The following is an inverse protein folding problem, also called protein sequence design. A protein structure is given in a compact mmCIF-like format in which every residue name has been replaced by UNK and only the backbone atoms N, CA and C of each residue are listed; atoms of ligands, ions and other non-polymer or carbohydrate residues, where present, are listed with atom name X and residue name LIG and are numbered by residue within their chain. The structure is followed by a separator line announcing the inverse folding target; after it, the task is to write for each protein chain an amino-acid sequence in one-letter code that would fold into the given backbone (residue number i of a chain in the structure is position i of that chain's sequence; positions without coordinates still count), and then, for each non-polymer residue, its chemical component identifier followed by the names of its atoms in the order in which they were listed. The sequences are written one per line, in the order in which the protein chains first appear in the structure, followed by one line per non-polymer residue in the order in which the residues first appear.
data_IF_874872017432
#
_entry.id   IF_874872017432
#
_cell.length_a   1.000
_cell.length_b   1.000
_cell.length_c   1.000
_cell.angle_alpha   90.00
_cell.angle_beta   90.00
_cell.angle_gamma   90.00
#
_symmetry.space_group_name_H-M   'P 1'
#
loop_
_entity.id
_entity.type
_entity.pdbx_description
1 polymer ?
#
# COMPACT_ATOMS: atom_id res chain seq x y z
N UNK A 1 1.81 20.47 9.77
CA UNK A 1 1.27 19.63 11.15
C UNK A 1 2.15 18.22 10.79
N UNK A 2 3.03 17.99 12.16
CA UNK A 2 3.37 16.81 11.53
C UNK A 2 2.96 15.51 12.21
N UNK A 3 2.20 14.46 11.38
CA UNK A 3 1.93 13.73 12.04
C UNK A 3 2.81 12.47 12.54
N UNK A 4 3.36 12.73 13.89
CA UNK A 4 4.46 11.40 14.39
C UNK A 4 3.41 10.12 14.76
N UNK A 5 3.41 9.27 13.92
CA UNK A 5 2.46 7.83 14.15
C UNK A 5 3.27 7.61 15.35
N UNK A 6 3.00 7.95 17.42
CA UNK A 6 3.21 7.80 18.28
C UNK A 6 2.45 6.03 18.38
N UNK A 7 3.00 5.29 18.97
CA UNK A 7 2.69 3.91 19.18
C UNK A 7 1.58 3.63 19.94
N UNK A 8 0.59 3.28 19.86
CA UNK A 8 -1.06 3.43 20.40
C UNK A 8 -1.28 1.77 20.25
N UNK A 9 -0.65 1.26 21.28
CA UNK A 9 -1.01 -0.07 21.43
C UNK A 9 -0.36 -1.31 20.93
N UNK A 10 -0.02 -1.10 19.31
CA UNK A 10 1.17 -2.34 18.70
C UNK A 10 2.26 -2.16 18.82
N UNK A 11 3.10 -3.52 19.21
CA UNK A 11 4.26 -3.89 19.27
C UNK A 11 4.82 -3.74 17.62
N UNK A 12 6.06 -3.30 17.51
CA UNK A 12 6.71 -2.47 16.51
C UNK A 12 7.62 -3.76 15.96
N UNK A 13 7.11 -5.14 15.82
CA UNK A 13 7.06 -6.50 15.05
C UNK A 13 6.67 -6.43 14.10
N UNK A 14 7.64 -7.63 13.07
CA UNK A 14 7.33 -8.11 11.88
C UNK A 14 5.65 -9.08 12.56
N UNK A 15 4.64 -8.78 11.44
CA UNK A 15 3.82 -9.82 11.92
C UNK A 15 3.51 -11.05 10.76
N UNK A 16 4.00 -12.49 11.54
CA UNK A 16 3.55 -13.22 10.18
C UNK A 16 2.23 -13.33 9.86
N UNK A 17 1.60 -14.25 8.71
CA UNK A 17 0.04 -13.67 7.82
C UNK A 17 -0.52 -14.39 8.66
N UNK A 18 -0.56 -15.54 9.35
CA UNK A 18 -1.78 -15.95 10.79
C UNK A 18 -1.58 -14.56 11.97
N UNK A 19 -0.54 -14.11 12.54
CA UNK A 19 -0.53 -13.28 13.54
C UNK A 19 -1.50 -11.35 12.76
N UNK A 20 -0.88 -11.71 11.63
CA UNK A 20 -1.29 -10.07 11.05
C UNK A 20 -3.06 -10.60 10.57
N UNK A 21 -3.15 -11.50 10.21
CA UNK A 21 -4.79 -12.22 10.06
C UNK A 21 -5.78 -11.98 11.28
N UNK A 22 -4.63 -12.55 12.47
CA UNK A 22 -5.74 -12.40 13.81
C UNK A 22 -5.51 -10.87 13.91
N UNK A 23 -4.71 -10.09 14.12
CA UNK A 23 -4.62 -8.80 14.50
C UNK A 23 -6.10 -7.92 13.52
N UNK A 24 -5.73 -8.30 12.25
CA UNK A 24 -7.01 -7.52 11.45
C UNK A 24 -8.34 -8.21 11.98
N UNK A 25 -8.54 -9.40 12.18
CA UNK A 25 -10.00 -10.30 12.78
C UNK A 25 -10.41 -8.72 14.45
N UNK A 26 -9.54 -9.05 14.95
CA UNK A 26 -9.79 -8.61 16.31
C UNK A 26 -10.14 -6.76 16.18
N UNK A 27 -9.15 -6.00 15.05
CA UNK A 27 -9.78 -5.03 14.65
C UNK A 27 -11.30 -4.82 13.90
N UNK A 28 -11.67 -5.82 13.53
CA UNK A 28 -13.51 -6.03 12.86
C UNK A 28 -14.28 -6.20 13.98
N UNK A 29 -13.41 -7.25 14.65
CA UNK A 29 -14.44 -7.24 16.59
C UNK A 29 -14.89 -6.16 17.87
N UNK A 30 -13.60 -5.26 17.28
CA UNK A 30 -13.89 -4.04 18.20
C UNK A 30 -14.47 -3.05 17.75
N UNK A 31 -14.57 -3.17 16.32
CA UNK A 31 -15.06 -1.56 15.65
C UNK A 31 -15.57 -1.94 14.34
N UNK A 32 -17.02 -2.79 14.67
CA UNK A 32 -17.71 -3.40 13.48
C UNK A 32 -18.67 -2.66 12.51
N UNK A 33 -18.76 -1.42 13.36
CA UNK A 33 -19.75 -0.54 12.30
C UNK A 33 -19.09 0.44 11.52
N UNK A 34 -17.87 0.26 11.34
CA UNK A 34 -16.65 0.89 10.90
C UNK A 34 -16.07 -0.04 10.03
N UNK A 35 -15.52 -1.16 9.52
CA UNK A 35 -15.02 -1.86 9.53
C UNK A 35 -15.20 -3.34 8.59
N UNK A 36 -14.67 -3.60 7.97
CA UNK A 36 -14.83 -5.17 7.34
C UNK A 36 -13.37 -5.52 7.39
N UNK A 37 -13.33 -7.05 6.94
CA UNK A 37 -12.30 -7.84 7.09
C UNK A 37 -12.72 -8.83 5.99
N UNK A 38 -12.15 -8.68 4.61
CA UNK A 38 -12.66 -9.89 3.43
C UNK A 38 -11.45 -10.08 3.03
N UNK A 39 -11.60 -11.42 1.90
CA UNK A 39 -10.24 -11.72 1.22
C UNK A 39 -10.71 -11.41 -0.50
N UNK A 40 -9.88 -10.90 -1.09
CA UNK A 40 -10.30 -10.64 -2.72
C UNK A 40 -9.70 -11.99 -3.60
N UNK A 41 -9.31 -12.86 -3.12
CA UNK A 41 -8.84 -14.57 -3.58
C UNK A 41 -7.60 -15.22 -2.63
N UNK A 42 -6.99 -15.87 -3.13
CA UNK A 42 -6.03 -16.52 -2.79
C UNK A 42 -5.15 -16.32 -3.25
N UNK A 43 -3.42 -17.02 -2.22
CA UNK A 43 -2.12 -16.75 -3.09
C UNK A 43 -1.93 -18.75 -3.90
N UNK A 44 -0.86 -18.66 -4.44
CA UNK A 44 -0.36 -20.33 -4.52
C UNK A 44 -0.69 -20.96 -3.72
N UNK A 45 -0.09 -20.57 -2.33
CA UNK A 45 -0.02 -21.51 -1.30
C UNK A 45 -1.30 -21.97 -0.57
N UNK A 46 -2.63 -21.12 -1.10
CA UNK A 46 -4.12 -20.93 -0.62
C UNK A 46 -3.94 -20.08 0.24
N UNK A 47 -3.26 -19.64 0.87
CA UNK A 47 -3.04 -18.26 1.85
C UNK A 47 -4.27 -17.13 1.02
N UNK A 48 -5.34 -16.29 1.87
CA UNK A 48 -6.17 -15.30 1.60
C UNK A 48 -5.40 -14.14 1.44
N UNK A 49 -6.02 -13.44 0.62
CA UNK A 49 -5.42 -12.57 0.32
C UNK A 49 -6.36 -11.12 1.27
N UNK A 50 -5.82 -10.94 1.97
CA UNK A 50 -6.87 -10.08 2.91
C UNK A 50 -6.88 -8.35 2.39
N UNK A 51 -8.18 -8.08 2.64
CA UNK A 51 -8.25 -6.36 2.61
C UNK A 51 -8.94 -6.36 3.68
N UNK A 52 -8.84 -5.12 4.25
CA UNK A 52 -9.29 -4.80 5.59
C UNK A 52 -9.79 -3.32 5.32
N UNK A 53 -11.58 -3.10 5.06
CA UNK A 53 -11.85 -1.52 4.71
C UNK A 53 -11.81 -1.11 5.99
N UNK A 54 -11.95 0.37 6.35
CA UNK A 54 -12.33 1.43 7.29
C UNK A 54 -13.72 2.29 6.41
N UNK A 55 -14.50 2.66 6.90
CA UNK A 55 -15.47 3.54 6.75
C UNK A 55 -17.01 3.19 6.78
N UNK A 56 -17.61 4.03 7.26
CA UNK A 56 -18.96 3.87 8.04
C UNK A 56 -20.23 3.71 6.93
N UNK A 57 -21.08 2.84 6.63
CA UNK A 57 -22.01 2.18 5.81
C UNK A 57 -22.95 3.44 6.51
N UNK A 58 -23.42 3.35 7.71
CA UNK A 58 -24.79 4.16 8.29
C UNK A 58 -24.91 5.77 7.65
N UNK A 59 -23.37 6.12 7.16
CA UNK A 59 -23.16 7.54 6.22
C UNK A 59 -23.78 8.20 5.24
N UNK A 60 -23.71 6.82 4.27
CA UNK A 60 -24.15 6.79 3.14
C UNK A 60 -25.60 7.38 2.15
N UNK A 61 -25.50 8.79 2.87
CA UNK A 61 -26.73 9.87 1.92
C UNK A 61 -26.29 10.43 0.94
N UNK A 62 -26.83 9.99 0.32
CA UNK A 62 -26.53 10.91 -1.23
C UNK A 62 -25.19 11.16 -1.78
N UNK A 63 -24.50 10.97 -1.68
CA UNK A 63 -22.86 11.49 -2.35
C UNK A 63 -21.60 10.43 -2.39
N UNK A 64 -21.62 9.86 -3.46
CA UNK A 64 -20.61 9.31 -3.69
C UNK A 64 -19.39 9.05 -2.96
N UNK A 65 -19.12 8.09 -2.41
CA UNK A 65 -18.31 7.89 -1.01
C UNK A 65 -16.59 7.58 -1.92
N UNK A 66 -15.69 8.59 -1.83
CA UNK A 66 -14.58 8.03 -2.03
C UNK A 66 -13.72 7.08 -1.76
N UNK A 67 -13.64 5.86 -2.73
CA UNK A 67 -12.70 4.81 -2.79
C UNK A 67 -11.53 4.76 -2.35
N UNK A 68 -10.48 5.12 -1.72
CA UNK A 68 -9.06 4.79 -1.28
C UNK A 68 -8.60 3.67 -1.11
N UNK A 69 -7.19 3.61 -1.65
CA UNK A 69 -6.78 2.15 -1.41
C UNK A 69 -5.48 2.14 -1.11
N UNK A 70 -4.67 1.54 -0.04
CA UNK A 70 -3.53 1.38 0.11
C UNK A 70 -2.97 -0.13 -0.23
N UNK A 71 -1.56 -0.77 -0.66
CA UNK A 71 -1.37 -2.02 -1.18
C UNK A 71 0.46 -2.13 -0.49
N UNK A 72 0.43 -3.15 0.11
CA UNK A 72 1.88 -3.15 0.91
C UNK A 72 2.08 -4.89 0.40
N UNK A 73 3.77 -5.18 0.45
CA UNK A 73 4.17 -6.40 0.33
C UNK A 73 3.62 -6.94 -0.98
N UNK A 74 3.49 -6.57 -2.32
CA UNK A 74 3.74 -6.90 -3.80
C UNK A 74 4.87 -7.51 -3.80
N UNK A 75 5.87 -7.61 -3.47
CA UNK A 75 7.51 -7.90 -3.03
C UNK A 75 7.16 -8.66 -1.76
N UNK A 76 7.49 -9.79 -1.49
CA UNK A 76 6.68 -10.42 -0.37
C UNK A 76 7.60 -10.11 1.15
N UNK A 77 9.20 -9.96 0.70
CA UNK A 77 10.46 -9.64 1.33
C UNK A 77 10.16 -8.14 1.54
N UNK A 78 9.82 -7.47 1.50
CA UNK A 78 8.67 -5.90 1.82
C UNK A 78 8.44 -5.46 3.08
N UNK A 79 8.67 -6.56 4.08
CA UNK A 79 7.91 -6.75 4.87
C UNK A 79 7.54 -5.24 6.21
N UNK A 80 8.36 -4.33 5.60
CA UNK A 80 8.19 -2.79 6.81
C UNK A 80 6.93 -2.13 5.61
N UNK A 81 6.61 -2.63 4.90
CA UNK A 81 5.34 -1.78 3.97
C UNK A 81 4.26 -2.55 4.55
N UNK A 82 4.21 -3.50 5.25
CA UNK A 82 3.02 -4.72 5.85
C UNK A 82 2.46 -4.06 6.90
N UNK A 83 3.77 -4.27 7.74
CA UNK A 83 3.58 -3.05 9.20
C UNK A 83 3.07 -1.40 9.23
N UNK A 84 3.76 -0.92 7.79
CA UNK A 84 3.17 0.54 7.86
C UNK A 84 2.06 0.77 7.91
N UNK A 85 1.32 -0.28 6.72
CA UNK A 85 0.02 -0.56 6.53
C UNK A 85 -1.15 -0.80 7.76
N UNK A 86 -0.41 -1.77 8.98
CA UNK A 86 -0.92 -2.35 10.14
C UNK A 86 -1.11 -1.28 11.13
N UNK A 87 0.13 -0.04 11.11
CA UNK A 87 -0.13 1.00 11.98
C UNK A 87 -0.72 1.87 11.25
N UNK A 88 -1.17 2.20 10.32
CA UNK A 88 -1.81 3.19 9.76
C UNK A 88 -3.56 2.51 9.88
N UNK A 89 -3.86 1.16 10.10
CA UNK A 89 -5.16 0.66 10.60
C UNK A 89 -5.42 1.14 12.10
N UNK A 90 -4.38 0.76 12.75
CA UNK A 90 -4.48 0.88 14.34
C UNK A 90 -4.56 2.48 14.63
N UNK A 91 -4.02 3.25 13.85
CA UNK A 91 -3.84 5.17 13.87
C UNK A 91 -5.32 5.10 13.81
N UNK A 92 -5.88 5.04 12.32
CA UNK A 92 -6.81 5.48 11.81
C UNK A 92 -8.36 4.93 13.17
N UNK A 93 -8.54 3.85 13.76
CA UNK A 93 -9.11 3.58 14.59
C UNK A 93 -9.46 3.62 16.06
N UNK A 94 -8.07 3.71 16.47
CA UNK A 94 -7.89 4.35 17.80
C UNK A 94 -7.89 6.03 18.29
N UNK A 95 -8.36 6.69 17.18
CA UNK A 95 -8.38 8.17 16.82
C UNK A 95 -9.78 8.22 16.36
N UNK A 96 -10.80 7.57 16.15
CA UNK A 96 -11.90 7.63 15.60
C UNK A 96 -12.87 8.16 16.58
N UNK A 97 -13.81 8.74 16.27
CA UNK A 97 -14.42 9.88 17.46
C UNK A 97 -13.99 10.41 18.77
N UNK A 98 -12.49 10.29 18.88
CA UNK A 98 -11.59 11.37 19.44
C UNK A 98 -10.62 12.48 18.45
N UNK A 99 -10.59 12.29 17.05
CA UNK A 99 -9.87 13.59 16.38
C UNK A 99 -10.99 13.69 15.62
N UNK A 100 -11.45 14.70 15.37
CA UNK A 100 -12.25 15.48 14.61
C UNK A 100 -11.96 15.28 13.19
N UNK A 101 -10.90 15.17 12.67
CA UNK A 101 -10.52 15.05 10.87
C UNK A 101 -10.19 13.75 11.25
N UNK A 102 -9.62 12.41 11.71
CA UNK A 102 -9.99 11.11 11.32
C UNK A 102 -11.14 10.83 11.56
N UNK A 103 -12.26 11.71 11.89
CA UNK A 103 -13.81 10.94 11.94
C UNK A 103 -14.30 11.69 11.24
N UNK A 104 -14.27 12.69 10.68
CA UNK A 104 -14.52 13.21 8.96
C UNK A 104 -14.15 12.65 8.40
N UNK A 105 -12.45 11.95 7.68
CA UNK A 105 -12.23 11.06 6.80
C UNK A 105 -12.88 10.08 7.07
N UNK A 106 -13.02 9.13 8.18
CA UNK A 106 -13.81 8.05 7.57
C UNK A 106 -15.19 7.73 7.57
N UNK A 107 -15.67 8.74 7.98
CA UNK A 107 -17.45 9.06 7.89
C UNK A 107 -17.51 9.64 5.97
N UNK A 108 -16.68 10.02 5.44
CA UNK A 108 -16.81 10.62 4.39
C UNK A 108 -15.90 9.91 3.33
N UNK A 109 -15.39 8.71 3.60
CA UNK A 109 -14.48 7.79 2.44
C UNK A 109 -14.49 6.32 2.95
N UNK A 110 -14.19 5.77 2.11
CA UNK A 110 -14.16 3.90 2.11
C UNK A 110 -12.25 3.42 2.00
N UNK A 111 -11.80 3.70 3.20
CA UNK A 111 -10.35 3.44 2.73
C UNK A 111 -10.14 1.77 2.84
N UNK A 112 -9.68 1.50 1.92
CA UNK A 112 -9.29 -0.31 1.64
C UNK A 112 -7.70 -0.23 2.14
N UNK A 113 -7.03 -1.35 2.91
CA UNK A 113 -5.39 -1.68 3.15
C UNK A 113 -5.63 -3.12 2.49
N UNK A 114 -4.95 -3.28 1.76
CA UNK A 114 -4.03 -4.53 1.40
C UNK A 114 -2.83 -4.45 2.00
N UNK A 115 -2.57 -5.22 3.51
CA UNK A 115 -1.38 -5.14 3.97
C UNK A 115 0.13 -6.14 3.41
N UNK A 116 -0.35 -6.88 2.89
CA UNK A 116 0.28 -8.45 2.42
C UNK A 116 -0.66 -8.93 1.18
N UNK A 117 -0.31 -8.05 0.03
CA UNK A 117 -0.34 -8.97 -1.69
C UNK A 117 0.13 -10.38 -1.50
N UNK A 118 1.55 -10.68 -1.27
CA UNK A 118 2.00 -11.69 -1.40
C UNK A 118 2.55 -12.11 -0.26
N UNK A 119 1.71 -12.70 0.46
CA UNK A 119 1.87 -13.43 1.36
C UNK A 119 2.51 -15.00 1.62
N UNK A 120 2.72 -15.58 0.34
CA UNK A 120 3.54 -16.77 -0.02
C UNK A 120 5.37 -16.17 0.19
N UNK A 121 5.07 -15.02 -0.55
CA UNK A 121 6.91 -14.65 -0.44
C UNK A 121 7.16 -14.01 0.87
N UNK A 122 5.83 -13.62 1.78
CA UNK A 122 6.00 -12.37 3.03
C UNK A 122 6.41 -13.81 3.72
N UNK A 123 6.24 -14.95 4.01
CA UNK A 123 6.41 -16.65 4.73
C UNK A 123 7.62 -16.47 4.88
N UNK A 124 8.50 -16.19 3.67
CA UNK A 124 9.72 -16.98 3.28
C UNK A 124 10.92 -15.84 3.35
N UNK A 125 10.11 -14.67 3.47
CA UNK A 125 11.36 -13.63 3.75
C UNK A 125 12.08 -13.73 4.91
N UNK A 126 13.76 -13.48 4.64
CA UNK A 126 14.68 -13.26 5.63
C UNK A 126 14.53 -12.09 6.38
N UNK A 127 13.98 -11.61 7.51
CA UNK A 127 14.35 -10.44 8.14
C UNK A 127 15.47 -10.29 9.13
N UNK A 128 15.99 -9.28 8.82
CA UNK A 128 17.16 -8.59 9.63
C UNK A 128 17.99 -8.05 8.28
N UNK A 129 17.74 -8.99 7.63
CA UNK A 129 18.95 -8.37 6.20
C UNK A 129 18.49 -7.45 4.92
N UNK A 130 18.65 -6.21 4.89
CA UNK A 130 18.50 -5.33 3.75
C UNK A 130 18.64 -5.76 2.74
N UNK A 131 19.79 -6.83 2.36
CA UNK A 131 19.76 -6.48 0.75
C UNK A 131 19.20 -8.06 0.58
N UNK A 132 18.52 -9.05 1.54
CA UNK A 132 17.68 -10.27 0.96
C UNK A 132 17.06 -10.33 -0.32
N UNK A 133 16.72 -10.65 -1.15
CA UNK A 133 16.27 -10.87 -1.98
C UNK A 133 14.85 -12.23 -1.97
N UNK A 134 15.48 -12.99 -0.77
CA UNK A 134 14.20 -13.98 -0.06
C UNK A 134 12.75 -14.03 -0.20
N UNK A 135 11.91 -14.20 -0.64
CA UNK A 135 10.87 -13.89 -0.44
C UNK A 135 10.28 -12.54 -1.15
N UNK A 136 10.88 -12.10 -2.41
CA UNK A 136 10.81 -11.55 -3.20
C UNK A 136 9.44 -11.73 -4.23
N UNK A 137 9.92 -12.79 -5.19
CA UNK A 137 8.97 -13.20 -5.73
C UNK A 137 7.41 -14.02 -5.09
N UNK A 138 6.56 -14.26 -6.31
CA UNK A 138 5.41 -15.58 -5.37
C UNK A 138 6.12 -16.66 -5.70
N UNK A 139 5.00 -17.82 -4.52
CA UNK A 139 5.23 -19.15 -5.09
C UNK A 139 5.48 -19.99 -6.05
N UNK A 140 5.62 -19.12 -7.34
CA UNK A 140 5.91 -19.42 -8.40
C UNK A 140 6.93 -19.24 -9.17
N UNK A 141 7.71 -17.88 -7.83
CA UNK A 141 8.91 -17.65 -8.64
C UNK A 141 8.57 -15.98 -9.55
N UNK A 142 7.52 -15.42 -9.36
CA UNK A 142 6.50 -14.34 -10.44
C UNK A 142 7.25 -13.00 -9.04
N UNK A 143 7.71 -12.40 -9.71
CA UNK A 143 7.39 -10.84 -9.26
C UNK A 143 6.40 -10.38 -9.50
N UNK A 144 5.14 -10.44 -8.90
CA UNK A 144 4.20 -9.54 -8.58
C UNK A 144 3.90 -8.03 -9.33
N UNK A 145 5.13 -7.29 -8.80
CA UNK A 145 5.31 -5.75 -9.34
C UNK A 145 5.08 -5.84 -10.56
N UNK A 146 5.83 -6.77 -11.22
CA UNK A 146 6.10 -6.83 -12.76
C UNK A 146 5.21 -7.46 -13.54
N UNK A 147 3.83 -8.51 -13.12
CA UNK A 147 3.39 -9.21 -12.99
C UNK A 147 1.63 -8.72 -13.78
N UNK A 148 2.04 -7.23 -13.67
CA UNK A 148 0.51 -6.65 -14.00
C UNK A 148 0.93 -5.96 -15.82
N UNK A 149 2.13 -6.39 -16.04
CA UNK A 149 2.47 -5.63 -17.30
C UNK A 149 1.80 -6.59 -18.54
N UNK A 150 1.32 -5.44 -19.40
CA UNK A 150 1.03 -6.06 -20.64
C UNK A 150 1.80 -7.47 -21.54
N UNK A 151 1.15 -7.96 -22.08
CA UNK A 151 2.24 -9.32 -22.57
C UNK A 151 2.52 -10.80 -21.47
N UNK A 152 2.00 -10.80 -20.61
CA UNK A 152 2.13 -11.84 -19.47
C UNK A 152 1.42 -12.76 -19.61
N UNK A 153 1.21 -13.78 -20.27
CA UNK A 153 0.70 -15.44 -20.57
C UNK A 153 -0.27 -15.96 -19.81
N UNK A 154 0.57 -15.94 -18.59
CA UNK A 154 -0.01 -16.20 -17.29
C UNK A 154 0.48 -15.36 -16.09
N UNK A 155 -0.43 -14.82 -15.69
CA UNK A 155 -0.76 -14.20 -14.71
C UNK A 155 -0.81 -15.23 -13.17
N UNK A 156 -0.14 -14.78 -12.31
CA UNK A 156 -0.06 -15.43 -11.07
C UNK A 156 -1.84 -15.09 -10.03
N UNK A 157 -2.22 -16.17 -9.21
CA UNK A 157 -3.56 -15.58 -8.77
C UNK A 157 -3.53 -14.44 -7.88
N UNK A 158 -2.70 -14.11 -7.36
CA UNK A 158 -2.24 -12.81 -6.23
C UNK A 158 -2.28 -11.53 -7.61
N UNK A 159 -2.01 -11.60 -8.62
CA UNK A 159 -2.19 -10.37 -9.10
C UNK A 159 -3.49 -10.36 -10.16
N UNK A 160 -4.26 -11.56 -10.48
CA UNK A 160 -5.62 -11.84 -10.88
C UNK A 160 -6.32 -11.17 -9.73
N UNK A 161 -6.31 -11.57 -8.26
CA UNK A 161 -7.24 -11.33 -7.53
C UNK A 161 -7.24 -9.55 -7.34
N UNK A 162 -5.90 -9.11 -7.11
CA UNK A 162 -5.77 -7.43 -7.64
C UNK A 162 -6.45 -6.83 -8.78
N UNK A 163 -6.59 -7.52 -9.91
CA UNK A 163 -7.23 -6.95 -10.99
C UNK A 163 -8.07 -7.16 -11.44
N UNK A 164 -8.94 -8.34 -10.77
CA UNK A 164 -10.18 -8.20 -10.68
C UNK A 164 -10.65 -7.19 -9.57
N UNK A 165 -10.57 -7.30 -8.32
CA UNK A 165 -10.82 -6.46 -6.99
C UNK A 165 -10.60 -4.77 -7.73
N UNK A 166 -9.52 -4.63 -8.62
CA UNK A 166 -9.69 -3.45 -9.05
C UNK A 166 -10.89 -2.65 -10.10
N UNK A 167 -11.07 -3.92 -10.62
CA UNK A 167 -12.10 -3.54 -11.37
C UNK A 167 -13.54 -3.24 -10.85
N UNK A 168 -13.66 -4.39 -9.96
CA UNK A 168 -14.94 -4.42 -8.80
C UNK A 168 -14.94 -2.97 -8.07
N UNK A 169 -14.12 -2.01 -7.65
CA UNK A 169 -14.51 -0.91 -7.10
C UNK A 169 -14.16 -0.06 -7.51
N UNK A 170 -14.46 1.22 -7.42
CA UNK A 170 -14.25 2.57 -8.43
C UNK A 170 -13.06 2.89 -7.10
N UNK A 171 -12.16 3.30 -7.52
CA UNK A 171 -10.97 3.55 -6.40
C UNK A 171 -10.51 4.90 -7.18
N UNK A 172 -10.78 6.23 -6.02
CA UNK A 172 -10.35 7.19 -6.90
C UNK A 172 -8.95 7.80 -6.61
N UNK A 173 -8.60 7.37 -5.39
CA UNK A 173 -6.60 6.89 -5.67
C UNK A 173 -5.89 5.77 -4.64
N UNK A 174 -5.26 5.45 -5.10
CA UNK A 174 -4.63 3.87 -5.53
C UNK A 174 -2.67 4.23 -5.02
N UNK A 175 -2.30 3.97 -3.44
CA UNK A 175 -1.04 4.27 -3.31
C UNK A 175 -0.75 2.84 -3.10
N UNK A 176 0.66 2.61 -3.18
CA UNK A 176 1.31 1.54 -3.27
C UNK A 176 2.42 1.84 -2.88
N UNK A 177 2.42 0.97 -1.35
CA UNK A 177 4.18 1.01 -0.41
C UNK A 177 5.01 0.31 -1.01
N UNK A 178 6.39 0.28 -0.91
CA UNK A 178 7.40 0.06 -1.64
C UNK A 178 8.38 0.24 -0.77
N UNK A 179 9.60 -0.38 -0.40
CA UNK A 179 10.86 -0.30 0.45
C UNK A 179 11.98 0.17 -1.04
N UNK A 180 13.01 0.03 -0.01
CA UNK A 180 14.40 0.24 -1.38
C UNK A 180 14.97 1.73 -1.45
N UNK A 181 14.39 2.47 -1.05
CA UNK A 181 14.28 3.77 -1.73
C UNK A 181 12.93 4.97 -0.71
N UNK A 182 13.87 6.14 -0.48
CA UNK A 182 12.43 7.59 -0.01
C UNK A 182 12.56 8.36 -1.13
N UNK A 183 11.20 8.26 -1.73
CA UNK A 183 10.77 8.50 -2.89
C UNK A 183 9.12 8.03 -3.19
N UNK A 184 8.29 9.39 -3.67
CA UNK A 184 7.72 8.92 -4.66
C UNK A 184 7.31 9.04 -6.09
N UNK A 185 6.71 7.35 -6.40
CA UNK A 185 6.72 7.32 -7.66
C UNK A 185 5.33 7.83 -8.73
N UNK A 186 5.21 8.40 -9.07
CA UNK A 186 3.99 8.50 -10.03
C UNK A 186 4.07 7.94 -11.22
N UNK A 187 2.75 7.28 -12.55
CA UNK A 187 2.64 7.34 -13.83
C UNK A 187 3.48 8.26 -14.30
N UNK A 188 3.85 7.94 -15.96
CA UNK A 188 4.37 6.69 -16.39
C UNK A 188 5.46 6.21 -15.76
N UNK A 189 5.71 4.47 -15.62
CA UNK A 189 6.97 4.23 -15.50
C UNK A 189 7.65 4.36 -17.05
N UNK A 190 8.82 4.42 -16.40
CA UNK A 190 9.98 4.28 -17.81
C UNK A 190 9.88 2.97 -18.54
N UNK A 191 9.55 2.06 -18.30
CA UNK A 191 9.32 0.95 -18.68
C UNK A 191 8.26 0.29 -19.56
N UNK A 192 7.16 1.19 -20.17
CA UNK A 192 6.30 1.10 -20.69
C UNK A 192 6.43 1.76 -21.82
N UNK A 193 6.86 0.93 -22.81
CA UNK A 193 7.53 1.57 -23.80
C UNK A 193 6.46 2.34 -25.30
N UNK A 194 6.49 3.33 -25.67
CA UNK A 194 5.84 3.40 -27.17
C UNK A 194 4.88 3.61 -27.62
N UNK A 195 3.87 2.81 -26.91
CA UNK A 195 2.23 2.77 -27.42
C UNK A 195 1.19 3.21 -26.62
N UNK A 196 1.73 3.88 -25.62
CA UNK A 196 0.76 4.86 -24.60
C UNK A 196 0.49 6.24 -24.69
N UNK A 197 -0.76 6.94 -24.95
CA UNK A 197 -0.54 8.31 -24.71
C UNK A 197 0.21 8.67 -23.23
N UNK A 198 0.58 9.90 -24.07
CA UNK A 198 1.53 10.49 -22.34
C UNK A 198 0.16 10.34 -21.44
N UNK A 199 0.67 11.01 -20.34
CA UNK A 199 -0.41 11.79 -19.28
C UNK A 199 -1.07 13.08 -19.87
N UNK A 200 -2.08 13.17 -19.54
CA UNK A 200 -2.83 14.62 -19.86
C UNK A 200 -2.05 15.59 -18.98
N UNK A 201 -1.64 16.76 -19.13
CA UNK A 201 -1.21 17.70 -18.78
C UNK A 201 -2.08 17.95 -17.11
N UNK A 202 -3.23 18.07 -17.23
CA UNK A 202 -3.82 18.10 -15.69
C UNK A 202 -3.79 16.99 -14.96
N UNK A 203 -3.67 15.83 -15.58
CA UNK A 203 -3.43 14.25 -15.01
C UNK A 203 -1.78 14.53 -14.02
N UNK A 204 -1.22 14.85 -15.10
CA UNK A 204 0.62 15.09 -14.13
C UNK A 204 0.38 15.90 -12.95
N UNK A 205 -0.51 17.37 -13.18
CA UNK A 205 -0.25 17.81 -12.59
C UNK A 205 -1.02 17.55 -11.52
N UNK A 206 -1.95 16.67 -11.18
CA UNK A 206 -2.46 16.25 -10.43
C UNK A 206 -1.83 14.79 -9.44
N UNK A 207 -0.87 14.42 -10.09
CA UNK A 207 -0.61 13.12 -10.14
C UNK A 207 1.11 14.37 -9.09
N UNK A 208 1.71 14.91 -9.82
CA UNK A 208 2.57 15.86 -9.41
C UNK A 208 2.25 16.52 -7.58
N UNK A 209 1.45 16.99 -7.89
CA UNK A 209 0.69 17.58 -6.41
C UNK A 209 0.57 16.49 -5.61
N UNK A 210 0.05 15.19 -5.89
CA UNK A 210 -0.62 14.21 -4.81
C UNK A 210 1.14 13.76 -4.09
N UNK A 211 1.96 13.51 -5.14
CA UNK A 211 3.64 13.41 -4.69
C UNK A 211 4.48 14.43 -3.79
N UNK A 212 3.55 15.35 -4.17
CA UNK A 212 4.48 16.61 -3.57
C UNK A 212 3.83 16.68 -2.21
N UNK A 213 2.80 16.35 -2.10
CA UNK A 213 2.18 16.24 -0.45
C UNK A 213 2.52 15.04 0.62
N UNK A 214 2.80 14.35 -0.21
CA UNK A 214 2.89 12.87 0.48
C UNK A 214 4.68 13.37 0.65
N UNK A 215 5.74 13.87 -0.09
CA UNK A 215 6.70 14.17 -0.08
C UNK A 215 7.43 15.15 1.09
N UNK A 216 6.84 16.56 1.13
CA UNK A 216 6.62 17.02 2.28
C UNK A 216 5.95 16.68 3.22
N UNK A 217 5.33 15.81 3.67
CA UNK A 217 5.01 15.55 4.84
C UNK A 217 6.22 14.38 5.56
N UNK A 218 6.93 13.77 4.87
CA UNK A 218 7.91 13.14 4.86
C UNK A 218 9.21 13.86 5.80
N UNK A 219 9.37 13.87 6.81
CA UNK A 219 10.78 14.24 7.51
C UNK A 219 11.83 14.72 6.31
N UNK A 220 12.46 13.73 5.67
CA UNK A 220 13.59 14.04 4.78
C UNK A 220 13.47 13.80 3.10
N UNK A 221 12.44 13.04 3.10
CA UNK A 221 12.01 13.06 1.73
C UNK A 221 11.96 13.82 0.70
N UNK A 222 11.34 14.96 0.98
CA UNK A 222 11.40 16.19 -0.11
C UNK A 222 12.94 16.96 -0.04
N UNK A 223 13.76 16.60 0.77
CA UNK A 223 15.29 16.99 0.55
C UNK A 223 15.73 16.49 -0.76
N UNK A 224 15.00 15.36 -1.06
CA UNK A 224 15.64 14.52 -2.04
C UNK A 224 16.65 13.88 -2.28
N UNK A 225 17.69 13.23 -0.89
CA UNK A 225 18.38 12.84 -0.57
C UNK A 225 18.03 11.28 -0.65
N UNK A 226 17.97 10.24 -2.00
CA UNK A 226 17.42 8.99 -1.61
C UNK A 226 18.39 8.31 -1.08
N UNK A 227 19.38 8.70 0.16
CA UNK A 227 20.05 7.36 0.49
C UNK A 227 19.59 6.62 0.90
N UNK A 228 19.95 5.32 0.83
CA UNK A 228 19.44 3.49 1.32
C UNK A 228 21.01 3.15 1.02
N UNK A 229 21.58 2.81 2.26
CA UNK A 229 22.78 1.88 2.40
C UNK A 229 24.19 2.38 2.47
N UNK A 230 24.69 1.72 1.86
CA UNK A 230 26.41 1.85 2.21
C UNK A 230 26.57 2.82 0.65
N UNK A 231 25.55 2.58 -0.94
CA UNK A 231 25.87 3.06 -1.87
C UNK A 231 26.33 4.71 -2.16
N UNK A 232 27.13 4.58 -2.80
CA UNK A 232 27.60 6.22 -2.97
C UNK A 232 26.70 6.69 -4.15
N UNK A 233 26.10 6.01 -4.94
CA UNK A 233 24.94 6.74 -5.92
C UNK A 233 24.20 7.33 -5.21
N UNK A 234 24.80 8.63 -5.04
CA UNK A 234 23.62 10.01 -4.89
C UNK A 234 22.71 9.73 -5.87
N UNK A 235 21.41 9.43 -5.92
CA UNK A 235 20.67 9.84 -6.88
C UNK A 235 20.01 11.04 -6.45
N UNK A 236 20.20 12.34 -6.63
CA UNK A 236 19.05 13.54 -6.59
C UNK A 236 18.30 13.15 -6.78
N UNK A 237 16.74 12.64 -5.89
CA UNK A 237 15.86 13.30 -6.61
C UNK A 237 14.96 14.63 -6.22
N UNK A 238 15.04 15.66 -6.85
CA UNK A 238 14.57 17.24 -6.52
C UNK A 238 12.79 16.78 -6.10
N UNK A 239 12.48 17.42 -4.56
CA UNK A 239 11.55 17.37 -4.24
C UNK A 239 11.11 15.95 -3.83
N UNK A 240 11.60 14.91 -3.80
CA UNK A 240 11.47 13.74 -3.05
C UNK A 240 10.19 12.87 -4.34
N UNK A 241 10.08 13.17 -5.51
CA UNK A 241 9.27 12.42 -6.26
C UNK A 241 10.02 12.43 -7.87
N UNK A 242 9.60 11.70 -8.12
CA UNK A 242 9.71 11.47 -9.93
C UNK A 242 8.88 10.49 -10.79
N UNK A 243 9.02 10.51 -11.88
CA UNK A 243 8.22 9.09 -12.67
C UNK A 243 8.73 7.50 -12.28
N UNK A 244 7.70 6.86 -12.84
CA UNK A 244 8.47 5.27 -12.35
C UNK A 244 9.44 4.99 -13.31
N UNK A 245 10.11 4.16 -12.74
CA UNK A 245 11.30 3.77 -13.61
C UNK A 245 10.78 2.50 -13.95
#
# INVERSE_FOLDING_TARGET
MNVILDSIGLSMTYHSYDTMAALLANFTDKYPEITSLFSIGESVQKRKILVFRIGSESKRRGAETANIRFIGGLQGHERATTEVLIQLVDYLLSRYRKDTFITQLIDMTHIYVLPMANPDGAELAQLGKCDSIKGLANARDVDLDQSFLEGMAKRPPETLAIMEWTKRENFLVSVTMRTGGNVVTYPFSSMVSNNRLPLSEIDKQSFEHLANIYSKAHRDMHLGSARCGHSNRNRLIKNGFTTGS
#
